data_IF_540783197601
#
_entry.id   IF_540783197601
#
_cell.length_a   1.000
_cell.length_b   1.000
_cell.length_c   1.000
_cell.angle_alpha   90.00
_cell.angle_beta   90.00
_cell.angle_gamma   90.00
#
_symmetry.space_group_name_H-M   'P 1'
#
loop_
_entity.id
_entity.type
_entity.pdbx_description
1 polymer ?
#
# COMPACT_ATOMS: atom_id res chain seq x y z
N UNK A 1 38.73 33.82 -45.55
CA UNK A 1 39.73 33.94 -46.84
C UNK A 1 41.23 33.65 -46.16
N UNK A 2 42.34 32.84 -46.63
CA UNK A 2 43.10 32.20 -45.75
C UNK A 2 43.94 33.47 -46.48
N UNK A 3 45.21 33.74 -45.60
CA UNK A 3 45.90 34.59 -45.83
C UNK A 3 46.77 34.56 -47.05
N UNK A 4 47.41 33.30 -47.37
CA UNK A 4 47.79 32.97 -49.04
C UNK A 4 46.77 33.28 -50.01
N UNK A 5 45.70 33.17 -49.55
CA UNK A 5 44.08 33.84 -51.22
C UNK A 5 44.42 35.49 -50.52
N UNK A 6 43.88 35.79 -49.89
CA UNK A 6 44.34 37.36 -49.86
C UNK A 6 45.84 37.70 -50.42
N UNK A 7 46.58 37.59 -50.29
CA UNK A 7 48.48 37.55 -50.79
C UNK A 7 47.94 37.52 -51.84
N UNK A 8 47.62 36.71 -52.45
CA UNK A 8 47.30 36.16 -54.09
C UNK A 8 46.66 36.78 -54.85
N UNK A 9 45.25 37.42 -53.86
CA UNK A 9 44.44 38.33 -54.79
C UNK A 9 45.31 39.82 -54.57
N UNK A 10 45.75 40.47 -53.58
CA UNK A 10 46.37 41.55 -53.69
C UNK A 10 47.83 41.65 -54.78
N UNK A 11 47.98 40.85 -55.08
CA UNK A 11 49.54 40.21 -55.77
C UNK A 11 48.50 40.72 -56.94
N UNK A 12 47.25 39.84 -57.88
CA UNK A 12 46.87 40.34 -58.87
C UNK A 12 46.12 41.67 -59.25
N UNK A 13 45.66 41.90 -57.68
CA UNK A 13 45.27 43.97 -57.95
C UNK A 13 46.30 44.59 -58.31
N UNK A 14 47.15 44.18 -57.83
CA UNK A 14 48.38 44.98 -57.89
C UNK A 14 49.42 44.96 -59.32
N UNK A 15 49.24 43.92 -59.88
CA UNK A 15 49.30 43.68 -61.26
C UNK A 15 48.38 44.44 -62.58
N UNK A 16 47.16 44.17 -62.06
CA UNK A 16 46.41 44.88 -63.13
C UNK A 16 46.69 46.59 -62.82
N UNK A 17 46.45 46.99 -61.82
CA UNK A 17 46.97 48.67 -61.50
C UNK A 17 48.30 49.40 -62.39
N UNK A 18 49.05 48.44 -63.10
CA UNK A 18 50.34 48.68 -63.71
C UNK A 18 50.51 47.74 -64.93
N UNK A 19 49.18 47.32 -65.78
CA UNK A 19 49.06 47.17 -66.97
C UNK A 19 47.97 47.85 -67.77
N UNK A 20 49.16 47.66 -69.00
CA UNK A 20 48.61 49.14 -69.88
C UNK A 20 47.36 48.53 -70.74
N UNK A 21 46.03 49.46 -71.17
CA UNK A 21 45.04 48.84 -71.70
C UNK A 21 44.54 48.29 -72.77
N UNK A 22 44.42 46.88 -72.83
CA UNK A 22 44.08 46.20 -73.35
C UNK A 22 43.47 44.42 -72.95
N UNK A 23 44.01 43.52 -73.86
CA UNK A 23 43.31 42.17 -73.41
C UNK A 23 43.47 41.29 -72.47
N UNK A 24 44.99 42.10 -71.15
CA UNK A 24 45.61 41.66 -69.81
C UNK A 24 44.88 42.11 -68.50
N UNK A 25 44.08 43.62 -68.98
CA UNK A 25 43.76 44.11 -67.69
C UNK A 25 41.94 42.92 -67.70
N UNK A 26 41.72 42.30 -68.86
CA UNK A 26 40.29 42.00 -68.76
C UNK A 26 40.63 40.51 -68.22
N UNK A 27 41.83 40.06 -68.91
CA UNK A 27 41.97 38.33 -67.86
C UNK A 27 42.36 38.62 -66.71
N UNK A 28 42.72 39.50 -66.35
CA UNK A 28 43.20 39.98 -64.63
C UNK A 28 42.35 40.38 -63.80
N UNK A 29 40.90 40.59 -64.44
CA UNK A 29 39.63 41.15 -63.38
C UNK A 29 38.92 39.58 -63.84
N UNK A 30 38.51 39.17 -64.31
CA UNK A 30 38.45 37.13 -64.95
C UNK A 30 39.24 37.08 -63.53
N UNK A 31 40.21 36.52 -63.60
CA UNK A 31 41.03 35.70 -62.42
C UNK A 31 40.92 36.08 -61.05
N UNK A 32 40.38 37.12 -60.60
CA UNK A 32 40.41 37.82 -59.37
C UNK A 32 38.53 37.68 -59.42
N UNK A 33 37.77 37.86 -59.86
CA UNK A 33 36.02 37.08 -59.63
C UNK A 33 35.99 35.99 -59.25
N UNK A 34 36.81 35.19 -60.42
CA UNK A 34 37.02 33.82 -60.16
C UNK A 34 37.57 33.32 -59.07
N UNK A 35 38.82 33.58 -58.14
CA UNK A 35 39.39 33.58 -56.85
C UNK A 35 38.11 33.61 -56.12
N UNK A 36 37.69 34.60 -56.18
CA UNK A 36 36.68 35.52 -54.97
C UNK A 36 35.60 34.35 -54.77
N UNK A 37 35.14 34.17 -56.55
CA UNK A 37 33.95 33.55 -56.39
C UNK A 37 34.16 31.74 -55.91
N UNK A 38 34.86 31.43 -56.13
CA UNK A 38 35.20 30.22 -55.36
C UNK A 38 35.32 30.28 -54.34
N UNK A 39 36.45 30.98 -53.83
CA UNK A 39 36.01 30.93 -51.79
C UNK A 39 34.78 31.62 -51.64
N UNK A 40 34.33 32.18 -52.36
CA UNK A 40 32.89 32.43 -51.29
C UNK A 40 31.97 31.17 -51.30
N UNK A 41 31.94 30.54 -52.66
CA UNK A 41 31.53 29.09 -52.84
C UNK A 41 31.93 28.04 -51.73
N UNK A 42 33.44 28.10 -51.61
CA UNK A 42 34.10 26.91 -50.70
C UNK A 42 33.50 27.34 -48.97
N UNK A 43 33.70 28.35 -48.67
CA UNK A 43 32.51 29.19 -47.31
C UNK A 43 31.22 28.59 -47.14
N UNK A 44 30.74 28.65 -48.08
CA UNK A 44 28.72 28.89 -48.17
C UNK A 44 28.94 26.94 -47.83
N UNK A 45 29.68 26.44 -48.52
CA UNK A 45 29.79 24.95 -48.71
C UNK A 45 29.75 24.31 -46.93
N UNK A 46 30.87 24.96 -46.45
CA UNK A 46 31.49 24.56 -44.94
C UNK A 46 31.02 25.27 -44.43
N UNK A 47 29.93 26.03 -44.24
CA UNK A 47 28.96 26.18 -43.48
C UNK A 47 27.29 25.80 -43.59
N UNK A 48 27.05 25.47 -44.67
CA UNK A 48 26.29 24.44 -44.77
C UNK A 48 26.61 23.06 -43.87
N UNK A 49 28.06 22.53 -43.96
CA UNK A 49 28.18 21.54 -43.59
C UNK A 49 28.43 21.41 -42.00
N UNK A 50 28.69 22.65 -41.79
CA UNK A 50 28.30 22.93 -39.99
C UNK A 50 27.10 22.99 -39.86
N UNK A 51 26.67 23.56 -40.10
CA UNK A 51 25.25 23.64 -40.23
C UNK A 51 24.15 22.24 -40.27
N UNK A 52 24.71 21.74 -41.05
CA UNK A 52 23.78 20.44 -40.69
C UNK A 52 24.28 19.18 -40.10
N UNK A 53 25.86 19.15 -39.84
CA UNK A 53 26.33 18.93 -38.56
C UNK A 53 25.49 19.54 -36.83
N UNK A 54 25.45 20.29 -36.77
CA UNK A 54 25.25 21.15 -35.77
C UNK A 54 23.46 20.49 -35.58
N UNK A 55 22.63 19.82 -36.89
CA UNK A 55 21.56 19.71 -36.84
C UNK A 55 21.26 18.50 -35.89
N UNK A 56 22.40 17.19 -36.70
CA UNK A 56 22.22 16.14 -36.57
C UNK A 56 22.64 16.00 -34.79
N UNK A 57 23.64 16.70 -34.87
CA UNK A 57 23.97 16.87 -33.11
C UNK A 57 22.58 16.96 -32.00
N UNK A 58 22.06 17.96 -32.40
CA UNK A 58 20.48 18.99 -31.85
C UNK A 58 19.08 17.12 -31.34
N UNK A 59 19.46 16.59 -33.07
CA UNK A 59 18.42 15.47 -33.68
C UNK A 59 19.26 14.74 -32.16
N UNK A 60 20.14 14.46 -32.28
CA UNK A 60 20.58 13.24 -30.90
C UNK A 60 20.35 13.29 -29.76
N UNK A 61 20.92 15.02 -29.47
CA UNK A 61 20.27 15.47 -27.87
C UNK A 61 19.00 15.01 -27.36
N UNK A 62 18.29 15.57 -28.78
CA UNK A 62 16.63 15.54 -28.29
C UNK A 62 16.35 13.57 -27.87
N UNK A 63 17.01 12.99 -28.90
CA UNK A 63 17.00 11.48 -28.63
C UNK A 63 17.09 10.92 -26.91
N UNK A 64 18.67 11.59 -26.83
CA UNK A 64 18.70 11.10 -25.62
C UNK A 64 17.73 11.71 -24.35
N UNK A 65 17.40 13.12 -24.32
CA UNK A 65 16.64 13.39 -23.56
C UNK A 65 15.37 13.13 -23.50
N UNK A 66 14.30 12.31 -25.25
CA UNK A 66 13.30 11.71 -24.56
C UNK A 66 13.70 10.49 -23.87
N UNK A 67 14.68 9.51 -24.63
CA UNK A 67 15.03 8.40 -23.41
C UNK A 67 15.35 8.41 -21.95
N UNK A 68 15.84 9.66 -21.80
CA UNK A 68 15.76 10.34 -20.13
C UNK A 68 14.54 10.15 -19.31
N UNK A 69 13.59 10.72 -19.90
CA UNK A 69 12.29 11.11 -19.80
C UNK A 69 11.72 9.79 -19.40
N UNK A 70 11.81 9.11 -20.52
CA UNK A 70 11.39 7.94 -20.66
C UNK A 70 11.22 6.97 -19.44
N UNK A 71 12.82 6.54 -19.09
CA UNK A 71 13.36 5.86 -18.10
C UNK A 71 12.97 6.57 -16.83
N UNK A 72 13.01 8.04 -16.45
CA UNK A 72 12.35 8.58 -15.35
C UNK A 72 10.56 8.06 -15.29
N UNK A 73 10.10 8.39 -16.26
CA UNK A 73 8.41 8.32 -16.22
C UNK A 73 8.37 6.47 -15.56
N UNK A 74 9.37 5.51 -16.36
CA UNK A 74 9.22 4.37 -15.45
C UNK A 74 9.31 3.99 -14.54
N UNK A 75 10.49 4.83 -14.12
CA UNK A 75 10.65 5.14 -12.01
C UNK A 75 9.71 5.82 -11.68
N UNK A 76 8.82 6.76 -11.81
CA UNK A 76 7.88 6.97 -11.24
C UNK A 76 6.57 6.00 -11.33
N UNK A 77 6.57 5.33 -12.13
CA UNK A 77 5.38 4.49 -12.49
C UNK A 77 5.82 3.25 -11.71
N UNK A 78 6.77 2.57 -11.00
CA UNK A 78 7.06 1.59 -10.52
C UNK A 78 7.13 1.90 -8.91
N UNK A 79 7.47 3.48 -8.54
CA UNK A 79 7.73 3.47 -7.39
C UNK A 79 6.19 3.66 -7.08
N UNK A 80 4.76 4.17 -7.43
CA UNK A 80 3.77 4.33 -7.21
C UNK A 80 2.89 3.01 -6.90
N UNK A 81 3.60 2.30 -8.07
CA UNK A 81 3.03 0.89 -7.70
C UNK A 81 3.58 0.09 -6.50
N UNK A 82 5.11 0.26 -5.94
CA UNK A 82 5.38 -0.18 -4.99
C UNK A 82 4.48 0.61 -3.34
N UNK A 83 4.65 1.51 -3.32
CA UNK A 83 3.76 2.32 -2.70
C UNK A 83 2.17 1.86 -2.29
N UNK A 84 1.45 1.55 -3.53
CA UNK A 84 0.32 1.18 -3.29
C UNK A 84 0.43 -0.43 -2.63
N UNK A 85 1.40 -0.97 -3.28
CA UNK A 85 1.50 -2.52 -2.67
C UNK A 85 1.70 -2.46 -0.51
N UNK A 86 2.76 -1.57 -0.44
CA UNK A 86 2.95 -1.26 0.88
C UNK A 86 1.85 -0.89 1.87
N UNK A 87 1.08 0.22 1.36
CA UNK A 87 -0.35 0.11 1.64
C UNK A 87 -1.24 -0.50 2.09
N UNK A 88 -1.42 -1.43 0.78
CA UNK A 88 -2.26 -2.63 1.17
C UNK A 88 -1.93 -3.88 2.21
N UNK A 89 -0.74 -3.65 2.30
CA UNK A 89 0.54 -4.85 3.31
C UNK A 89 0.01 -4.15 4.71
N UNK A 90 -0.21 -2.94 4.95
CA UNK A 90 0.45 -2.21 6.27
C UNK A 90 -1.25 -2.17 6.58
N UNK A 91 -2.43 -2.47 5.92
CA UNK A 91 -3.92 -2.28 6.58
C UNK A 91 -4.20 -3.60 6.31
N UNK A 92 -3.74 -4.86 5.94
CA UNK A 92 -3.72 -5.85 6.16
C UNK A 92 -2.80 -6.49 7.90
N UNK A 93 -2.07 -5.95 8.07
CA UNK A 93 -1.28 -6.10 9.64
C UNK A 93 -2.25 -5.16 10.31
N UNK A 94 -2.43 -3.96 9.63
CA UNK A 94 -3.71 -3.56 10.74
C UNK A 94 -4.81 -4.08 11.20
N UNK A 95 -5.47 -4.64 10.19
CA UNK A 95 -6.73 -5.93 10.74
C UNK A 95 -5.92 -6.68 11.43
N UNK A 96 -4.27 -7.34 11.29
CA UNK A 96 -3.82 -8.91 11.96
C UNK A 96 -3.99 -8.46 12.83
N UNK A 97 -3.25 -7.37 13.57
CA UNK A 97 -2.77 -6.78 15.09
C UNK A 97 -4.60 -6.28 15.61
N UNK A 98 -5.63 -5.69 14.79
CA UNK A 98 -7.13 -5.71 15.88
C UNK A 98 -7.14 -7.25 16.01
N UNK A 99 -7.23 -8.00 15.54
CA UNK A 99 -7.83 -9.74 15.63
C UNK A 99 -7.30 -10.08 16.43
N UNK A 100 -5.74 -9.77 16.79
CA UNK A 100 -5.09 -10.28 17.53
C UNK A 100 -5.25 -9.70 18.96
N UNK A 101 -5.61 -8.44 19.56
CA UNK A 101 -6.11 -7.58 19.83
C UNK A 101 -7.24 -7.90 20.82
N UNK A 102 -8.41 -8.00 19.77
CA UNK A 102 -9.89 -8.99 20.46
C UNK A 102 -9.31 -9.70 20.99
N UNK A 103 -8.46 -11.03 20.76
CA UNK A 103 -8.22 -12.78 20.84
C UNK A 103 -7.79 -12.28 22.42
N UNK A 104 -6.82 -11.16 22.52
CA UNK A 104 -5.97 -10.87 23.85
C UNK A 104 -7.04 -10.11 24.79
N UNK A 105 -7.58 -9.37 24.24
CA UNK A 105 -8.72 -8.73 25.36
C UNK A 105 -10.51 -10.18 25.94
N UNK A 106 -10.31 -10.96 25.34
CA UNK A 106 -11.44 -12.36 25.45
C UNK A 106 -10.53 -13.06 25.88
N UNK A 107 -9.47 -13.08 26.30
CA UNK A 107 -8.30 -14.05 26.87
C UNK A 107 -8.16 -13.55 28.37
N UNK A 108 -7.80 -12.01 28.01
CA UNK A 108 -7.28 -11.38 29.28
C UNK A 108 -8.40 -10.71 29.95
N UNK A 109 -9.20 -9.98 29.74
CA UNK A 109 -10.34 -9.41 30.24
C UNK A 109 -11.46 -10.52 31.13
N UNK A 110 -11.13 -11.64 31.31
CA UNK A 110 -11.76 -12.84 32.02
C UNK A 110 -12.90 -12.93 31.22
N UNK A 111 -13.27 -12.94 30.14
CA UNK A 111 -14.53 -13.28 29.89
C UNK A 111 -14.32 -14.92 29.58
N UNK A 112 -13.13 -15.41 29.18
CA UNK A 112 -12.66 -16.89 29.36
C UNK A 112 -12.86 -17.75 30.76
N UNK A 113 -12.73 -16.96 31.79
CA UNK A 113 -12.57 -16.80 32.89
C UNK A 113 -13.83 -16.66 33.84
N UNK A 114 -15.20 -15.86 33.36
CA UNK A 114 -16.33 -16.33 33.48
C UNK A 114 -17.42 -17.70 32.87
N UNK A 115 -16.78 -17.89 31.42
CA UNK A 115 -17.37 -19.07 30.81
C UNK A 115 -17.05 -20.45 31.81
N UNK A 116 -16.04 -20.56 31.59
CA UNK A 116 -15.35 -21.30 33.20
C UNK A 116 -15.51 -21.64 34.00
N UNK A 117 -16.15 -20.81 34.77
CA UNK A 117 -16.68 -20.28 36.21
C UNK A 117 -18.20 -20.74 35.55
N UNK A 118 -18.92 -20.47 34.81
CA UNK A 118 -20.62 -20.30 34.57
C UNK A 118 -20.55 -22.29 34.09
N UNK A 119 -19.53 -22.68 33.57
CA UNK A 119 -19.12 -24.22 33.52
C UNK A 119 -19.23 -24.91 34.98
N UNK A 120 -18.19 -24.38 35.53
CA UNK A 120 -18.05 -24.89 36.60
C UNK A 120 -19.22 -24.55 37.81
N UNK A 121 -19.66 -23.93 37.83
CA UNK A 121 -21.59 -23.32 38.45
C UNK A 121 -22.47 -24.48 38.01
N UNK A 122 -22.39 -24.85 36.65
CA UNK A 122 -23.47 -25.76 36.18
C UNK A 122 -22.38 -27.38 36.56
N UNK A 123 -21.66 -27.53 36.65
CA UNK A 123 -20.84 -28.84 36.81
C UNK A 123 -21.19 -28.92 38.99
N UNK A 124 -21.12 -27.99 39.43
CA UNK A 124 -21.63 -28.01 40.98
C UNK A 124 -22.68 -28.26 41.23
N UNK A 125 -23.78 -28.09 40.33
CA UNK A 125 -25.56 -28.12 40.17
C UNK A 125 -25.41 -29.92 40.05
N UNK A 126 -24.68 -30.58 39.77
CA UNK A 126 -24.77 -31.71 39.50
C UNK A 126 -25.13 -32.69 40.64
N UNK A 127 -26.34 -33.17 41.00
CA UNK A 127 -26.24 -33.78 42.16
C UNK A 127 -25.17 -34.77 42.96
N UNK A 128 -24.70 -34.97 44.28
CA UNK A 128 -23.80 -35.55 44.88
C UNK A 128 -24.62 -37.37 44.94
N UNK A 129 -24.10 -38.61 45.07
CA UNK A 129 -24.35 -39.39 45.42
C UNK A 129 -25.45 -39.48 46.66
N UNK A 130 -24.49 -38.70 47.53
CA UNK A 130 -25.79 -38.21 48.90
C UNK A 130 -27.25 -37.68 48.64
N UNK A 131 -26.84 -36.89 47.92
CA UNK A 131 -28.32 -36.15 47.37
C UNK A 131 -29.22 -37.21 46.66
N UNK A 132 -28.75 -37.96 45.62
CA UNK A 132 -29.34 -38.88 45.40
C UNK A 132 -29.73 -39.88 46.57
N UNK A 133 -29.36 -40.62 47.65
CA UNK A 133 -29.08 -40.81 48.54
C UNK A 133 -30.73 -40.60 49.64
N UNK A 134 -30.54 -39.17 49.64
CA UNK A 134 -31.70 -38.55 50.32
C UNK A 134 -33.06 -38.12 49.60
N UNK A 135 -33.02 -38.69 48.31
CA UNK A 135 -34.26 -37.91 47.52
C UNK A 135 -34.67 -39.96 47.34
N UNK A 136 -33.94 -40.89 47.03
CA UNK A 136 -34.70 -42.35 47.01
C UNK A 136 -35.06 -42.80 48.81
N UNK A 137 -34.42 -41.70 49.75
CA UNK A 137 -35.03 -42.29 51.00
C UNK A 137 -35.98 -41.23 51.59
N UNK A 138 -36.54 -40.20 50.53
CA UNK A 138 -37.68 -39.44 50.69
C UNK A 138 -37.31 -37.91 51.70
N UNK A 139 -36.06 -37.65 51.61
CA UNK A 139 -35.57 -36.79 52.52
C UNK A 139 -34.91 -35.68 52.48
N UNK A 140 -35.10 -35.56 50.89
CA UNK A 140 -34.08 -34.75 50.57
C UNK A 140 -34.87 -33.42 50.04
N UNK A 141 -34.04 -32.23 50.68
CA UNK A 141 -34.37 -30.67 50.88
C UNK A 141 -33.17 -29.93 50.30
N UNK A 142 -33.90 -28.60 49.05
CA UNK A 142 -33.36 -28.09 48.51
C UNK A 142 -32.41 -27.46 49.37
N UNK A 143 -31.47 -27.19 49.17
CA UNK A 143 -30.88 -26.54 50.80
C UNK A 143 -30.17 -25.20 49.90
N UNK A 144 -30.55 -24.42 48.85
CA UNK A 144 -29.93 -23.13 47.94
C UNK A 144 -31.60 -23.19 47.01
N UNK A 145 -31.66 -21.84 47.22
CA UNK A 145 -32.45 -20.69 46.21
C UNK A 145 -32.35 -20.55 44.98
N UNK A 146 -30.42 -21.00 44.55
CA UNK A 146 -30.10 -21.57 43.21
C UNK A 146 -30.69 -22.64 42.61
N UNK A 147 -31.33 -23.54 42.69
CA UNK A 147 -32.03 -24.93 41.61
C UNK A 147 -30.67 -26.35 41.96
N UNK A 148 -30.88 -27.02 42.38
CA UNK A 148 -30.70 -28.16 41.91
C UNK A 148 -31.22 -28.88 40.66
N UNK A 149 -30.36 -29.42 39.84
CA UNK A 149 -30.58 -30.13 38.62
C UNK A 149 -31.92 -30.99 39.32
N UNK A 150 -32.68 -31.31 40.64
CA UNK A 150 -33.26 -31.92 41.32
C UNK A 150 -34.06 -31.05 41.70
N UNK A 151 -35.26 -30.77 41.44
CA UNK A 151 -36.20 -29.80 42.06
C UNK A 151 -37.81 -31.28 42.47
N UNK A 152 -37.98 -31.13 44.08
CA UNK A 152 -39.11 -32.03 44.44
C UNK A 152 -40.67 -31.73 44.50
N UNK A 153 -40.81 -32.14 43.41
CA UNK A 153 -42.28 -32.50 42.92
C UNK A 153 -42.91 -32.06 44.34
N UNK A 154 -43.80 -31.59 44.95
CA UNK A 154 -44.78 -31.44 45.94
C UNK A 154 -45.96 -32.28 46.04
N UNK A 155 -46.41 -32.97 46.69
CA UNK A 155 -47.58 -33.84 47.02
C UNK A 155 -48.57 -33.73 45.91
N UNK A 156 -48.92 -32.24 45.99
CA UNK A 156 -49.77 -31.44 44.70
C UNK A 156 -48.99 -31.83 43.58
N UNK A 157 -48.07 -31.65 43.19
CA UNK A 157 -47.22 -31.43 41.75
C UNK A 157 -47.99 -33.06 41.15
N UNK A 158 -47.54 -33.92 41.94
CA UNK A 158 -48.12 -35.45 41.64
C UNK A 158 -49.39 -35.40 41.80
N UNK A 159 -50.59 -35.39 42.40
CA UNK A 159 -51.91 -35.36 42.21
C UNK A 159 -52.37 -34.51 40.86
N UNK A 160 -51.96 -33.62 40.65
CA UNK A 160 -51.91 -32.33 39.18
C UNK A 160 -51.46 -33.43 37.92
N UNK A 161 -49.95 -34.12 38.28
CA UNK A 161 -49.26 -34.84 37.24
C UNK A 161 -50.23 -36.31 36.95
N UNK A 162 -50.82 -37.26 38.02
CA UNK A 162 -52.06 -38.03 37.94
C UNK A 162 -53.10 -38.05 37.20
N UNK A 163 -53.21 -36.23 37.51
CA UNK A 163 -54.97 -35.71 36.62
C UNK A 163 -55.14 -35.59 35.82
N UNK A 164 -53.87 -35.38 35.15
CA UNK A 164 -53.24 -34.76 33.71
C UNK A 164 -53.54 -33.19 33.80
N UNK A 165 -53.67 -32.39 34.60
CA UNK A 165 -53.55 -30.96 34.97
C UNK A 165 -52.27 -30.36 34.84
N UNK A 166 -50.96 -30.80 35.24
CA UNK A 166 -49.80 -30.25 35.76
C UNK A 166 -49.39 -29.32 34.57
N UNK A 167 -48.95 -28.30 34.75
CA UNK A 167 -48.44 -26.94 34.18
C UNK A 167 -46.74 -26.78 34.88
N UNK A 168 -45.67 -27.06 33.84
CA UNK A 168 -44.24 -26.70 34.22
C UNK A 168 -43.98 -25.07 34.05
N UNK A 169 -43.85 -24.94 35.14
CA UNK A 169 -43.14 -23.21 35.46
C UNK A 169 -42.45 -23.42 35.44
N UNK A 170 -41.12 -23.15 34.52
CA UNK A 170 -39.73 -22.32 34.05
C UNK A 170 -39.20 -21.93 35.43
N UNK A 171 -38.30 -22.30 35.63
CA UNK A 171 -36.97 -21.20 36.82
C UNK A 171 -36.74 -20.09 36.01
N UNK A 172 -37.31 -19.09 36.73
CA UNK A 172 -36.57 -17.57 35.85
C UNK A 172 -35.25 -17.97 35.83
N UNK A 173 -34.67 -17.59 34.57
CA UNK A 173 -33.58 -17.72 33.83
C UNK A 173 -32.58 -16.42 35.04
N UNK A 174 -32.03 -16.62 36.04
CA UNK A 174 -31.60 -15.95 37.01
C UNK A 174 -29.75 -15.91 36.15
N UNK A 175 -29.87 -14.45 35.85
CA UNK A 175 -28.62 -14.34 34.98
C UNK A 175 -27.39 -14.12 36.06
N UNK A 176 -26.50 -14.56 36.08
CA UNK A 176 -25.53 -14.61 37.16
C UNK A 176 -24.73 -13.42 37.41
N UNK A 177 -25.62 -12.45 37.55
CA UNK A 177 -25.09 -10.81 37.60
C UNK A 177 -24.22 -11.04 39.03
N UNK A 178 -22.77 -11.47 38.88
CA UNK A 178 -21.97 -12.03 40.17
C UNK A 178 -21.10 -10.40 39.77
N UNK A 179 -21.35 -9.83 40.58
CA UNK A 179 -20.83 -8.42 41.11
C UNK A 179 -19.24 -8.58 41.96
N UNK A 180 -18.88 -9.67 42.59
CA UNK A 180 -17.76 -9.96 42.57
C UNK A 180 -16.46 -10.38 41.38
N UNK A 181 -17.08 -10.95 40.83
CA UNK A 181 -16.53 -11.50 39.59
C UNK A 181 -15.78 -10.62 38.85
N UNK A 182 -17.02 -9.14 38.49
CA UNK A 182 -16.66 -8.06 37.77
C UNK A 182 -15.73 -7.23 38.66
N UNK A 183 -15.79 -7.03 40.11
CA UNK A 183 -14.79 -6.91 41.11
C UNK A 183 -13.11 -7.07 40.62
N UNK A 184 -13.15 -8.74 41.15
CA UNK A 184 -11.75 -9.58 40.68
C UNK A 184 -11.40 -8.95 39.37
N UNK A 185 -11.95 -8.97 38.09
CA UNK A 185 -11.62 -8.63 37.04
C UNK A 185 -10.85 -6.90 37.00
N UNK A 186 -12.14 -6.12 37.40
CA UNK A 186 -11.83 -4.31 37.88
C UNK A 186 -10.41 -4.82 38.61
N UNK A 187 -9.90 -5.60 39.63
CA UNK A 187 -8.33 -4.87 40.38
C UNK A 187 -7.60 -6.14 40.48
N UNK A 188 -7.49 -6.96 39.07
CA UNK A 188 -6.38 -7.37 38.39
C UNK A 188 -5.59 -6.69 37.43
N UNK A 189 -6.37 -5.51 36.96
CA UNK A 189 -5.81 -4.62 35.79
C UNK A 189 -5.79 -3.17 36.21
#
# INVERSE_FOLDING_TARGET
>A
MTEALEQRIRALIQEFRTAIYGEDVRRTYADIAELVCIDAVKKADYATAQGDYAKAQGNYAKTQGDYAKAQGNQARDQTAENIAAIHLAMQQIQNEFGDIKDVINDTENGSLLLEIKGLLSDMYRIATDADIDRIIAGSYVDEDDEGSIFDVASEQDIDDIISGSYVDIPASEEVIEDAELRAIVEQSF
#
